data_IF_557578802280
#
_entry.id   IF_557578802280
#
_cell.length_a   1.000
_cell.length_b   1.000
_cell.length_c   1.000
_cell.angle_alpha   90.00
_cell.angle_beta   90.00
_cell.angle_gamma   90.00
#
_symmetry.space_group_name_H-M   'P 1'
#
loop_
_entity.id
_entity.type
_entity.pdbx_description
1 polymer ?
#
# COMPACT_ATOMS: atom_id res chain seq x y z
N UNK A 1 10.04 7.84 -31.24
CA UNK A 1 9.73 6.81 -32.00
C UNK A 1 10.01 5.31 -30.66
N UNK A 2 10.39 5.37 -29.30
CA UNK A 2 10.51 4.50 -28.68
C UNK A 2 9.40 3.75 -27.79
N UNK A 3 8.06 4.34 -28.09
CA UNK A 3 6.74 3.62 -27.50
C UNK A 3 6.35 3.09 -28.45
N UNK A 4 6.55 2.58 -29.83
CA UNK A 4 6.23 2.07 -30.62
C UNK A 4 7.04 0.54 -30.79
N UNK A 5 8.21 0.68 -30.71
CA UNK A 5 9.56 -0.45 -29.94
C UNK A 5 8.85 -1.00 -29.05
N UNK A 6 8.36 -0.41 -28.08
CA UNK A 6 7.52 -0.98 -27.41
C UNK A 6 6.45 -2.27 -27.34
N UNK A 7 5.51 -1.64 -28.23
CA UNK A 7 4.54 -2.21 -28.34
C UNK A 7 4.49 -3.32 -29.31
N UNK A 8 5.70 -3.60 -30.06
CA UNK A 8 6.34 -4.35 -30.85
C UNK A 8 6.60 -5.32 -30.08
N UNK A 9 7.63 -4.80 -29.11
CA UNK A 9 8.39 -6.23 -28.62
C UNK A 9 7.43 -6.74 -27.00
N UNK A 10 6.41 -6.45 -26.94
CA UNK A 10 5.84 -6.97 -25.86
C UNK A 10 5.08 -8.43 -26.23
N UNK A 11 5.95 -8.61 -25.50
CA UNK A 11 5.36 -10.52 -25.48
C UNK A 11 3.83 -10.49 -24.63
N UNK A 12 3.30 -11.06 -25.34
CA UNK A 12 1.90 -11.37 -25.18
C UNK A 12 1.95 -12.15 -23.56
N UNK A 13 1.16 -11.44 -22.54
CA UNK A 13 1.19 -12.83 -21.43
C UNK A 13 -0.24 -12.53 -21.36
N UNK A 14 -0.71 -13.79 -21.29
CA UNK A 14 -2.39 -14.11 -21.03
C UNK A 14 -2.31 -13.71 -19.72
N UNK A 15 -3.38 -12.67 -18.91
CA UNK A 15 -4.02 -12.30 -17.88
C UNK A 15 -5.24 -13.45 -17.23
N UNK A 16 -4.93 -14.64 -16.73
CA UNK A 16 -6.04 -15.50 -16.44
C UNK A 16 -6.22 -15.07 -14.96
N UNK A 17 -7.33 -14.60 -14.92
CA UNK A 17 -7.81 -14.62 -13.52
C UNK A 17 -8.41 -16.14 -12.75
N UNK A 18 -7.81 -15.89 -11.58
CA UNK A 18 -8.47 -17.01 -11.02
C UNK A 18 -8.00 -17.06 -9.22
N UNK A 19 -9.16 -17.78 -8.73
CA UNK A 19 -9.35 -17.30 -7.53
C UNK A 19 -10.32 -18.30 -6.71
N UNK A 20 -10.05 -19.35 -5.83
CA UNK A 20 -10.06 -19.89 -4.78
C UNK A 20 -12.03 -19.90 -4.42
N UNK A 21 -12.64 -21.13 -4.51
CA UNK A 21 -13.85 -20.81 -3.89
C UNK A 21 -14.06 -21.21 -2.72
N UNK A 22 -14.85 -21.25 -1.70
CA UNK A 22 -15.07 -21.37 -0.77
C UNK A 22 -14.62 -23.24 -0.30
N UNK A 23 -14.88 -24.09 -1.33
CA UNK A 23 -13.99 -25.29 -1.12
C UNK A 23 -13.14 -25.48 -1.13
N UNK A 24 -11.71 -24.16 -1.69
CA UNK A 24 -10.13 -24.56 -2.25
C UNK A 24 -10.37 -24.55 -3.76
N UNK A 25 -11.90 -24.80 -4.57
CA UNK A 25 -11.64 -25.30 -6.38
C UNK A 25 -10.99 -23.82 -6.74
N UNK A 26 -10.42 -23.94 -7.65
CA UNK A 26 -9.85 -22.84 -8.64
C UNK A 26 -11.11 -22.51 -9.29
N UNK A 27 -11.24 -21.30 -9.47
CA UNK A 27 -12.43 -20.79 -10.74
C UNK A 27 -11.45 -20.00 -11.60
N UNK A 28 -12.03 -20.17 -12.91
CA UNK A 28 -11.39 -19.40 -13.42
C UNK A 28 -12.24 -18.54 -15.10
N UNK A 29 -13.54 -18.98 -14.43
CA UNK A 29 -14.89 -18.36 -15.83
C UNK A 29 -14.64 -16.69 -14.72
N UNK A 30 -14.90 -15.52 -15.56
CA UNK A 30 -14.76 -14.68 -15.36
C UNK A 30 -16.49 -14.25 -14.48
N UNK A 31 -17.71 -14.86 -14.74
CA UNK A 31 -19.02 -14.33 -14.31
C UNK A 31 -18.94 -15.16 -12.64
N UNK A 32 -18.48 -16.26 -12.64
CA UNK A 32 -18.46 -17.42 -11.38
C UNK A 32 -17.09 -16.46 -10.82
N UNK A 33 -16.08 -15.53 -11.11
CA UNK A 33 -15.51 -14.90 -10.02
C UNK A 33 -15.71 -13.71 -9.97
N UNK A 34 -16.63 -12.83 -10.82
CA UNK A 34 -17.33 -12.06 -9.95
C UNK A 34 -18.54 -12.25 -8.57
N UNK A 35 -19.56 -13.29 -9.17
CA UNK A 35 -20.08 -13.89 -8.21
C UNK A 35 -19.55 -14.11 -6.93
N UNK A 36 -18.36 -14.82 -6.97
CA UNK A 36 -17.58 -15.31 -5.67
C UNK A 36 -17.41 -13.98 -4.80
N UNK A 37 -17.07 -12.79 -5.38
CA UNK A 37 -16.27 -11.47 -4.75
C UNK A 37 -17.85 -10.86 -4.46
N UNK A 38 -18.92 -11.14 -5.06
CA UNK A 38 -19.90 -10.26 -4.66
C UNK A 38 -20.38 -11.08 -3.15
N UNK A 39 -20.67 -12.57 -2.97
CA UNK A 39 -20.68 -13.27 -2.34
C UNK A 39 -19.95 -13.36 -0.95
N UNK A 40 -18.63 -12.93 -1.20
CA UNK A 40 -17.98 -13.07 -0.04
C UNK A 40 -17.67 -11.58 0.34
N UNK A 41 -18.32 -10.46 -0.29
CA UNK A 41 -18.21 -9.07 0.39
C UNK A 41 -19.28 -8.65 0.70
N UNK A 42 -20.61 -9.30 0.41
CA UNK A 42 -21.95 -9.31 0.81
C UNK A 42 -21.79 -10.04 2.73
N UNK A 43 -21.33 -11.92 2.89
CA UNK A 43 -21.02 -12.48 3.79
C UNK A 43 -20.12 -11.66 5.21
N UNK A 44 -19.12 -11.07 4.32
CA UNK A 44 -18.38 -9.99 5.68
C UNK A 44 -18.64 -8.93 5.92
N UNK A 45 -19.98 -8.55 5.10
CA UNK A 45 -20.58 -7.08 6.09
C UNK A 45 -21.86 -7.71 6.51
N UNK A 46 -22.17 -8.69 6.59
CA UNK A 46 -23.59 -9.68 6.62
C UNK A 46 -23.33 -9.81 8.45
N UNK A 47 -22.20 -9.91 8.52
CA UNK A 47 -21.77 -9.99 10.41
C UNK A 47 -20.82 -8.96 11.12
N UNK A 48 -22.15 -8.02 11.58
CA UNK A 48 -21.70 -7.07 12.94
C UNK A 48 -20.92 -7.49 13.93
N UNK A 49 -21.14 -9.03 14.45
CA UNK A 49 -20.28 -9.57 15.47
C UNK A 49 -18.91 -9.80 15.67
N UNK A 50 -18.54 -10.04 13.77
CA UNK A 50 -17.06 -10.39 13.23
C UNK A 50 -16.22 -9.17 13.91
N UNK A 51 -16.43 -8.29 13.82
CA UNK A 51 -15.97 -6.88 13.90
C UNK A 51 -15.34 -6.75 15.33
N UNK A 52 -16.09 -7.45 16.40
CA UNK A 52 -15.61 -7.28 17.66
C UNK A 52 -14.54 -8.11 17.98
N UNK A 53 -14.99 -9.27 18.01
CA UNK A 53 -13.84 -10.35 18.25
C UNK A 53 -12.27 -10.03 17.90
N UNK A 54 -11.94 -9.80 16.35
CA UNK A 54 -10.82 -9.47 15.90
C UNK A 54 -10.46 -8.41 16.18
N UNK A 55 -11.17 -6.94 16.45
CA UNK A 55 -10.65 -5.46 16.89
C UNK A 55 -9.86 -5.47 18.07
N UNK A 56 -10.35 -6.58 18.85
CA UNK A 56 -9.49 -6.57 19.85
C UNK A 56 -8.66 -6.95 20.37
N UNK A 57 -8.02 -7.98 19.34
CA UNK A 57 -6.76 -8.40 18.63
C UNK A 57 -5.87 -7.27 18.28
N UNK A 58 -6.73 -6.96 17.15
CA UNK A 58 -6.14 -6.27 16.23
C UNK A 58 -5.08 -4.30 17.02
N UNK A 59 -6.30 -4.44 18.24
CA UNK A 59 -5.66 -3.24 18.94
C UNK A 59 -4.07 -3.28 19.43
N UNK A 60 -3.93 -4.41 19.69
CA UNK A 60 -2.47 -4.67 20.54
C UNK A 60 -1.31 -5.33 19.54
N UNK A 61 -1.75 -5.29 18.68
CA UNK A 61 -1.45 -5.60 17.48
C UNK A 61 -1.08 -4.62 16.31
N UNK A 62 -1.76 -3.71 16.33
CA UNK A 62 -2.18 -2.29 15.49
C UNK A 62 -1.10 -1.37 15.48
N UNK A 63 -0.30 -1.17 16.75
CA UNK A 63 -0.19 0.60 16.80
C UNK A 63 1.36 0.33 16.02
N UNK A 64 2.00 0.71 15.47
CA UNK A 64 2.84 1.03 14.39
C UNK A 64 4.08 1.57 15.68
N UNK A 65 5.09 1.05 15.54
CA UNK A 65 6.36 1.12 16.33
C UNK A 65 6.46 3.13 16.64
N UNK A 66 6.61 3.62 17.25
CA UNK A 66 6.85 4.74 17.89
C UNK A 66 8.20 5.03 16.56
N UNK A 67 8.18 6.44 16.31
CA UNK A 67 8.81 6.87 15.34
C UNK A 67 10.56 7.04 15.67
N UNK A 68 11.54 6.12 15.16
CA UNK A 68 12.54 5.81 15.48
C UNK A 68 13.77 7.09 15.29
N UNK A 69 14.50 7.73 16.10
CA UNK A 69 15.71 8.77 15.70
C UNK A 69 15.76 8.75 14.62
N UNK A 70 16.73 6.81 13.64
CA UNK A 70 16.99 6.76 12.37
C UNK A 70 16.28 6.88 11.36
N UNK A 71 14.81 6.73 11.20
CA UNK A 71 13.85 6.62 10.40
C UNK A 71 13.69 8.23 10.14
N UNK A 72 13.73 9.37 11.26
CA UNK A 72 13.65 10.52 11.15
C UNK A 72 15.04 10.96 10.24
N UNK A 73 16.15 10.37 10.89
CA UNK A 73 17.56 10.99 9.89
C UNK A 73 17.42 10.49 8.14
N UNK A 74 17.13 9.40 8.39
CA UNK A 74 16.80 8.48 6.95
C UNK A 74 16.03 9.25 5.79
N UNK A 75 15.17 10.04 6.37
CA UNK A 75 13.87 11.26 6.21
C UNK A 75 14.58 12.08 5.29
N UNK A 76 15.65 12.83 6.54
CA UNK A 76 15.67 14.60 6.06
C UNK A 76 16.95 13.62 5.15
N UNK A 77 17.64 12.99 5.18
CA UNK A 77 19.00 12.89 4.08
C UNK A 77 18.15 12.75 2.45
N UNK A 78 17.12 11.66 2.77
CA UNK A 78 16.19 11.34 1.68
C UNK A 78 15.55 12.56 0.93
N UNK A 79 15.46 13.95 1.63
CA UNK A 79 14.81 14.83 1.25
C UNK A 79 15.59 15.29 -0.32
N UNK A 80 14.28 15.64 -1.16
CA UNK A 80 15.05 16.06 -2.46
C UNK A 80 14.95 17.66 -2.60
N UNK A 81 15.62 18.09 -3.66
CA UNK A 81 15.70 20.03 -3.21
C UNK A 81 14.31 20.68 -4.13
N UNK A 82 13.74 21.03 -3.12
CA UNK A 82 12.18 21.79 -3.71
C UNK A 82 12.31 23.26 -3.37
N UNK A 83 11.36 23.13 -4.31
CA UNK A 83 11.10 24.87 -3.95
C UNK A 83 10.40 25.24 -2.68
N UNK A 84 10.96 26.06 -1.73
CA UNK A 84 10.47 26.41 -0.24
C UNK A 84 9.14 26.69 0.00
N UNK A 85 8.75 25.96 0.64
CA UNK A 85 7.41 26.43 1.06
C UNK A 85 6.77 28.05 1.72
N UNK A 86 5.60 28.61 1.51
CA UNK A 86 4.92 29.90 2.78
C UNK A 86 6.14 29.87 4.16
N UNK A 87 7.10 29.03 4.81
CA UNK A 87 7.12 28.72 5.91
C UNK A 87 8.94 29.29 5.76
N UNK A 88 9.45 29.94 4.60
CA UNK A 88 11.19 30.03 4.24
C UNK A 88 12.13 29.10 4.26
N UNK A 89 11.70 28.06 4.73
CA UNK A 89 12.35 26.81 5.05
C UNK A 89 12.43 25.58 3.60
N UNK A 90 13.73 25.53 3.47
CA UNK A 90 14.58 24.63 2.28
C UNK A 90 14.20 23.59 3.11
N UNK A 91 14.20 22.26 1.90
CA UNK A 91 15.02 21.02 2.33
C UNK A 91 16.52 21.29 2.77
N UNK A 92 17.61 21.50 2.14
CA UNK A 92 18.47 21.89 2.22
C UNK A 92 18.76 22.65 3.12
N UNK A 93 18.26 23.15 4.02
CA UNK A 93 18.04 23.99 5.06
C UNK A 93 18.20 22.44 6.36
N UNK A 94 17.01 21.97 6.40
CA UNK A 94 16.62 21.00 7.49
C UNK A 94 18.67 19.65 7.46
N UNK A 95 18.71 19.98 5.82
CA UNK A 95 19.41 18.79 5.87
C UNK A 95 21.29 18.92 6.20
N UNK A 96 21.31 20.77 6.49
CA UNK A 96 22.54 21.17 6.94
C UNK A 96 22.52 21.59 8.11
N UNK A 97 21.03 21.60 9.01
CA UNK A 97 20.87 21.55 10.46
C UNK A 97 22.03 20.14 10.94
N UNK A 98 21.82 19.11 10.61
CA UNK A 98 22.24 18.34 11.35
C UNK A 98 21.48 17.44 12.74
N UNK A 99 22.08 17.36 13.84
CA UNK A 99 21.14 16.76 14.86
C UNK A 99 20.34 17.65 15.75
N UNK A 100 20.75 19.25 15.40
CA UNK A 100 19.92 20.27 16.18
C UNK A 100 18.80 20.80 15.30
N UNK A 101 18.51 19.61 14.18
CA UNK A 101 17.25 19.71 12.99
C UNK A 101 16.48 18.33 13.31
N UNK A 102 16.85 17.66 14.01
CA UNK A 102 16.80 16.15 14.46
C UNK A 102 15.92 15.79 15.46
N UNK A 103 16.36 16.70 16.95
CA UNK A 103 16.00 16.77 18.03
C UNK A 103 14.79 17.34 18.49
#
# INVERSE_FOLDING_TARGET
>A
MFKKVKILAREFKPKHWTIESEAGVPITDKVAILERWRNYCQQLYSNPTAYDSDMARLEYSAREPDILLQEIEDAVAKLKPKACGSDGVTAQMLQNMGIEGIK
#
